data_IF_276624228197
#
_entry.id   IF_276624228197
#
_cell.length_a   1.000
_cell.length_b   1.000
_cell.length_c   1.000
_cell.angle_alpha   90.00
_cell.angle_beta   90.00
_cell.angle_gamma   90.00
#
_symmetry.space_group_name_H-M   'P 1'
#
loop_
_entity.id
_entity.type
_entity.pdbx_description
1 polymer ?
#
# COMPACT_ATOMS: atom_id res chain seq x y z
N UNK A 1 -47.57 -40.89 40.90
CA UNK A 1 -47.45 -41.84 39.34
C UNK A 1 -47.37 -41.40 38.42
N UNK A 2 -46.22 -41.50 37.27
CA UNK A 2 -45.88 -40.97 36.07
C UNK A 2 -46.48 -39.50 35.44
N UNK A 3 -45.25 -38.68 34.79
CA UNK A 3 -44.51 -38.80 33.82
C UNK A 3 -43.27 -38.02 33.42
N UNK A 4 -42.77 -38.35 32.34
CA UNK A 4 -41.75 -37.89 31.41
C UNK A 4 -40.53 -37.00 32.07
N UNK A 5 -39.09 -37.89 31.54
CA UNK A 5 -38.15 -37.77 31.17
C UNK A 5 -38.08 -36.24 29.68
N UNK A 6 -37.35 -35.37 30.03
CA UNK A 6 -36.18 -35.29 28.74
C UNK A 6 -35.47 -34.25 29.35
N UNK A 7 -34.01 -34.56 29.06
CA UNK A 7 -33.05 -33.31 28.43
C UNK A 7 -32.69 -32.54 27.63
N UNK A 8 -32.21 -31.57 28.10
CA UNK A 8 -30.88 -31.13 27.33
C UNK A 8 -31.75 -30.03 26.13
N UNK A 9 -30.84 -28.91 25.34
CA UNK A 9 -30.43 -28.47 24.43
C UNK A 9 -31.41 -27.33 24.48
N UNK A 10 -31.11 -26.12 25.21
CA UNK A 10 -31.50 -24.60 25.11
C UNK A 10 -30.43 -23.73 24.89
N UNK A 11 -29.32 -24.59 23.81
CA UNK A 11 -28.09 -23.69 23.34
C UNK A 11 -29.31 -22.22 22.00
N UNK A 12 -29.96 -21.41 22.63
CA UNK A 12 -30.64 -20.58 21.69
C UNK A 12 -29.54 -19.62 21.31
N UNK A 13 -29.27 -19.40 19.93
CA UNK A 13 -28.29 -18.36 19.45
C UNK A 13 -29.03 -17.21 19.85
N UNK A 14 -27.82 -16.52 20.51
CA UNK A 14 -27.38 -15.31 20.61
C UNK A 14 -26.66 -14.73 19.55
N UNK A 15 -27.40 -14.39 18.01
CA UNK A 15 -27.06 -13.52 16.93
C UNK A 15 -26.44 -12.33 17.44
N UNK A 16 -25.19 -11.97 17.44
CA UNK A 16 -24.07 -11.11 17.57
C UNK A 16 -24.87 -10.34 16.51
N UNK A 17 -25.44 -8.96 16.85
CA UNK A 17 -25.05 -8.17 15.49
C UNK A 17 -23.88 -7.52 15.72
N UNK A 18 -23.39 -8.38 14.03
CA UNK A 18 -22.03 -7.59 13.48
C UNK A 18 -22.65 -6.66 13.06
N UNK A 19 -22.97 -5.60 13.20
CA UNK A 19 -22.52 -4.40 12.77
C UNK A 19 -21.80 -4.81 11.40
N UNK A 20 -21.89 -4.34 10.19
CA UNK A 20 -21.01 -4.24 9.07
C UNK A 20 -19.88 -2.99 9.52
N UNK A 21 -18.62 -3.89 9.88
CA UNK A 21 -17.96 -3.22 10.45
C UNK A 21 -17.40 -1.94 9.49
N UNK A 22 -17.54 -0.52 9.43
CA UNK A 22 -17.38 0.61 9.34
C UNK A 22 -15.73 0.74 8.91
N UNK A 23 -15.60 -0.09 7.91
CA UNK A 23 -13.92 -0.40 7.34
C UNK A 23 -13.60 -0.05 6.48
N UNK A 24 -14.69 0.93 5.52
CA UNK A 24 -14.27 1.40 4.31
C UNK A 24 -14.42 3.08 4.58
N UNK A 25 -14.63 4.21 5.81
CA UNK A 25 -14.75 5.56 5.79
C UNK A 25 -13.20 5.68 6.31
N UNK A 26 -12.42 4.66 7.07
CA UNK A 26 -11.08 5.39 7.72
C UNK A 26 -9.88 5.59 6.78
N UNK A 27 -10.17 4.30 5.41
CA UNK A 27 -8.99 4.17 4.21
C UNK A 27 -9.26 5.39 3.13
N UNK A 28 -10.21 5.93 2.81
CA UNK A 28 -10.43 7.17 2.32
C UNK A 28 -10.17 8.46 2.46
N UNK A 29 -10.38 8.91 3.55
CA UNK A 29 -9.71 10.29 4.67
C UNK A 29 -8.20 9.75 4.49
N UNK A 30 -7.77 8.74 4.60
CA UNK A 30 -6.29 8.65 4.52
C UNK A 30 -5.47 8.60 3.46
N UNK A 31 -6.16 8.36 2.46
CA UNK A 31 -5.37 7.93 1.08
C UNK A 31 -6.07 9.42 0.70
N UNK A 32 -6.52 10.67 1.29
CA UNK A 32 -6.68 11.58 0.20
C UNK A 32 -5.98 12.64 1.14
N UNK A 33 -5.68 12.67 2.69
CA UNK A 33 -4.61 12.92 2.55
C UNK A 33 -2.95 13.29 2.68
N UNK A 34 -2.93 11.49 2.09
CA UNK A 34 -1.88 11.24 1.36
C UNK A 34 -1.42 11.69 0.10
N UNK A 35 -2.62 12.11 -0.55
CA UNK A 35 -2.72 13.05 -1.64
C UNK A 35 -2.16 14.37 -1.56
N UNK A 36 -2.33 14.81 -0.74
CA UNK A 36 -2.38 15.75 0.06
C UNK A 36 -3.85 16.85 -1.17
N UNK A 37 -4.97 15.66 -1.07
CA UNK A 37 -6.52 16.63 -1.64
C UNK A 37 -6.88 16.48 -0.37
N UNK A 38 -6.66 16.33 0.65
CA UNK A 38 -7.16 17.16 2.13
C UNK A 38 -6.39 17.01 3.09
N UNK A 39 -6.67 17.50 3.98
CA UNK A 39 -5.97 17.94 5.36
C UNK A 39 -6.66 17.75 6.98
N UNK A 40 -6.18 16.94 7.43
CA UNK A 40 -6.49 17.19 9.31
C UNK A 40 -6.85 18.21 10.11
N UNK A 41 -7.88 18.64 10.49
CA UNK A 41 -8.02 19.72 11.70
C UNK A 41 -6.96 19.85 12.47
N UNK A 42 -6.97 20.64 13.40
CA UNK A 42 -5.82 20.72 14.42
C UNK A 42 -5.89 19.78 15.52
N UNK A 43 -6.94 18.75 15.54
CA UNK A 43 -7.15 18.10 16.75
C UNK A 43 -7.04 16.34 15.62
N UNK A 44 -6.32 16.18 15.05
CA UNK A 44 -5.94 14.94 14.20
C UNK A 44 -6.98 14.19 13.56
N UNK A 45 -8.35 15.02 13.36
CA UNK A 45 -9.84 13.89 13.58
C UNK A 45 -9.86 15.28 11.71
N UNK A 46 -11.21 14.86 11.01
CA UNK A 46 -11.86 15.18 9.97
C UNK A 46 -13.30 15.53 10.07
N UNK A 47 -13.27 16.95 10.46
CA UNK A 47 -14.84 17.22 10.63
C UNK A 47 -15.65 17.13 9.48
N UNK A 48 -16.48 16.10 8.81
CA UNK A 48 -17.20 15.65 8.13
C UNK A 48 -18.37 16.39 7.43
N UNK A 49 -18.75 17.29 8.21
CA UNK A 49 -19.79 18.03 8.01
C UNK A 49 -19.18 19.96 7.41
N UNK A 50 -17.86 19.67 7.92
CA UNK A 50 -17.44 21.51 8.02
C UNK A 50 -17.63 21.26 5.69
N UNK A 51 -18.08 22.91 5.73
CA UNK A 51 -18.18 22.46 4.59
C UNK A 51 -16.62 23.41 3.01
N UNK A 52 -16.24 22.56 2.44
CA UNK A 52 -15.12 22.64 1.44
C UNK A 52 -14.97 23.90 0.55
N UNK A 53 -13.90 25.02 0.54
CA UNK A 53 -14.31 26.04 -0.46
C UNK A 53 -13.97 25.75 -1.66
N UNK A 54 -14.49 26.67 -2.45
CA UNK A 54 -13.74 26.66 -3.91
C UNK A 54 -12.19 26.70 -3.97
N UNK A 55 -11.55 27.28 -3.27
CA UNK A 55 -9.83 27.55 -3.31
C UNK A 55 -9.83 26.10 -3.01
N UNK A 56 -10.20 25.19 -1.83
CA UNK A 56 -9.46 24.19 -1.61
C UNK A 56 -10.06 23.22 -2.27
N UNK A 57 -10.79 23.07 -3.38
CA UNK A 57 -11.46 22.24 -4.23
C UNK A 57 -10.27 22.98 -5.55
N UNK A 58 -10.14 24.17 -5.82
CA UNK A 58 -9.21 24.14 -7.00
C UNK A 58 -7.62 23.76 -6.48
N UNK A 59 -7.38 23.45 -5.66
CA UNK A 59 -5.72 22.64 -5.28
C UNK A 59 -6.45 21.49 -5.26
N UNK A 60 -7.02 21.04 -5.05
CA UNK A 60 -7.51 19.00 -5.00
C UNK A 60 -7.34 19.16 -6.73
N UNK A 61 -8.24 19.81 -7.40
CA UNK A 61 -8.32 19.80 -9.00
C UNK A 61 -6.90 19.82 -9.77
N UNK A 62 -6.46 20.73 -8.99
CA UNK A 62 -4.87 21.53 -9.62
C UNK A 62 -3.88 19.98 -9.43
N UNK A 63 -4.08 19.48 -8.38
CA UNK A 63 -3.25 18.06 -7.64
C UNK A 63 -3.98 16.69 -8.97
N UNK A 64 -4.91 16.60 -8.68
CA UNK A 64 -5.89 15.61 -9.83
C UNK A 64 -5.63 16.25 -10.93
N UNK A 65 -5.33 16.70 -11.95
CA UNK A 65 -4.86 17.36 -13.28
C UNK A 65 -3.14 17.33 -13.50
N UNK A 66 -2.55 16.42 -12.01
CA UNK A 66 -0.92 15.85 -12.58
C UNK A 66 0.67 17.18 -11.93
N UNK A 67 -0.30 17.89 -11.76
CA UNK A 67 0.73 19.32 -11.92
C UNK A 67 1.20 18.69 -10.23
N UNK A 68 1.39 18.23 -9.69
CA UNK A 68 2.30 17.62 -8.33
C UNK A 68 1.96 18.23 -7.06
N UNK A 69 2.65 18.02 -5.87
CA UNK A 69 2.45 19.20 -4.45
C UNK A 69 3.18 20.36 -4.87
N UNK A 70 3.94 20.48 -5.67
CA UNK A 70 4.48 21.65 -5.79
C UNK A 70 3.73 23.42 -5.62
N UNK A 71 3.68 24.06 -4.99
CA UNK A 71 3.22 25.17 -4.61
C UNK A 71 3.17 25.98 -6.62
N UNK A 72 1.73 26.14 -6.81
CA UNK A 72 1.79 27.17 -7.83
C UNK A 72 2.06 28.55 -7.36
N UNK A 73 2.44 28.90 -7.60
CA UNK A 73 3.23 30.33 -7.80
C UNK A 73 2.78 31.39 -8.66
N UNK A 74 1.60 32.90 -8.06
CA UNK A 74 1.03 33.24 -9.03
C UNK A 74 1.92 34.85 -9.03
N UNK A 75 2.66 35.55 -10.22
CA UNK A 75 3.75 37.01 -10.05
C UNK A 75 2.05 37.70 -10.29
N UNK A 76 1.06 37.52 -10.40
CA UNK A 76 -0.98 38.35 -10.77
C UNK A 76 -1.57 38.17 -9.78
N UNK A 77 -2.36 38.63 -9.89
CA UNK A 77 -3.96 38.53 -8.82
C UNK A 77 -4.53 37.85 -10.11
N UNK A 78 -4.93 37.07 -10.00
CA UNK A 78 -6.12 36.24 -11.38
C UNK A 78 -7.60 36.50 -11.43
N UNK A 79 -7.79 36.70 -10.35
CA UNK A 79 -9.25 36.91 -10.26
C UNK A 79 -8.98 38.38 -9.33
N UNK A 80 -10.28 39.22 -9.30
CA UNK A 80 -10.45 41.00 -8.85
C UNK A 80 -10.40 40.39 -7.16
N UNK A 81 -10.62 39.45 -6.36
CA UNK A 81 -10.91 38.94 -5.16
C UNK A 81 -9.82 38.05 -4.42
N UNK A 82 -9.02 37.71 -5.98
CA UNK A 82 -7.74 36.95 -5.77
C UNK A 82 -6.53 37.51 -5.56
N UNK A 83 -5.79 38.50 -4.11
CA UNK A 83 -4.26 38.46 -4.42
C UNK A 83 -3.77 37.78 -4.62
N UNK A 84 -2.31 38.19 -5.49
CA UNK A 84 -1.51 37.23 -5.77
C UNK A 84 -0.86 36.82 -4.90
N UNK A 85 -0.94 37.24 -3.73
CA UNK A 85 0.14 36.95 -2.57
C UNK A 85 -1.12 35.52 -1.74
N UNK A 86 -2.64 35.13 -1.94
CA UNK A 86 -3.01 34.24 -1.50
C UNK A 86 -2.38 33.01 -2.11
N UNK A 87 -2.50 32.35 -0.77
CA UNK A 87 -1.88 31.08 -0.85
C UNK A 87 -2.51 29.92 -1.79
N UNK A 88 -3.75 30.46 -2.71
CA UNK A 88 -4.31 29.79 -3.42
C UNK A 88 -4.40 29.97 -4.59
N UNK A 89 -3.60 31.39 -5.12
CA UNK A 89 -3.67 32.07 -6.32
C UNK A 89 -3.08 31.00 -7.33
N UNK A 90 -2.18 30.54 -7.19
CA UNK A 90 -1.42 29.86 -8.50
C UNK A 90 -2.15 28.41 -9.12
N UNK A 91 -2.78 28.14 -7.77
CA UNK A 91 -4.02 26.39 -7.93
C UNK A 91 -5.00 27.51 -8.93
N UNK A 92 -5.57 28.30 -8.42
CA UNK A 92 -6.69 29.25 -8.51
C UNK A 92 -6.20 29.47 -10.34
N UNK A 93 -5.51 30.08 -10.54
CA UNK A 93 -5.22 30.78 -12.30
C UNK A 93 -4.61 29.05 -12.76
N UNK A 94 -4.24 28.52 -12.51
CA UNK A 94 -4.20 27.23 -13.36
C UNK A 94 -5.15 26.30 -13.86
N UNK A 95 -5.88 25.93 -12.53
CA UNK A 95 -6.95 25.46 -13.18
C UNK A 95 -8.06 26.04 -13.63
N UNK A 96 -8.09 27.67 -13.32
CA UNK A 96 -8.93 28.36 -14.74
C UNK A 96 -8.52 28.43 -15.92
N UNK A 97 -7.44 28.59 -15.78
CA UNK A 97 -6.86 28.50 -17.20
C UNK A 97 -6.86 27.39 -17.69
N UNK A 98 -6.85 25.93 -17.41
CA UNK A 98 -7.29 24.66 -17.64
C UNK A 98 -8.78 24.72 -18.05
N UNK A 99 -9.55 25.68 -17.40
CA UNK A 99 -11.04 25.19 -18.09
C UNK A 99 -11.53 24.27 -16.71
N UNK A 100 -11.02 24.05 -15.98
CA UNK A 100 -11.17 23.02 -15.01
C UNK A 100 -12.54 23.51 -14.36
N UNK A 101 -12.36 24.92 -13.77
CA UNK A 101 -13.13 25.87 -12.75
C UNK A 101 -13.13 27.19 -13.51
N UNK A 102 -14.24 27.96 -13.28
CA UNK A 102 -14.61 29.03 -13.82
C UNK A 102 -14.68 30.41 -12.52
N UNK A 103 -14.43 31.42 -12.86
CA UNK A 103 -15.02 32.32 -12.58
C UNK A 103 -16.26 32.83 -12.51
N UNK A 104 -16.77 33.57 -11.04
CA UNK A 104 -18.19 34.42 -12.18
C UNK A 104 -17.83 35.80 -12.66
N UNK A 105 -19.22 36.24 -12.99
CA UNK A 105 -18.98 37.77 -13.66
C UNK A 105 -18.44 38.53 -12.60
N UNK A 106 -18.05 39.80 -13.55
CA UNK A 106 -17.27 40.29 -12.94
C UNK A 106 -15.78 39.82 -12.56
N UNK A 107 -15.00 39.06 -12.68
CA UNK A 107 -13.93 38.24 -12.11
C UNK A 107 -13.58 37.81 -11.07
N UNK A 108 -14.14 37.73 -10.52
CA UNK A 108 -14.62 37.03 -9.30
C UNK A 108 -14.39 35.50 -9.00
N UNK A 109 -13.64 34.99 -8.13
CA UNK A 109 -13.53 33.55 -8.15
C UNK A 109 -14.44 33.07 -7.05
N UNK A 110 -14.53 34.30 -5.66
CA UNK A 110 -14.98 33.62 -4.54
C UNK A 110 -14.10 32.45 -4.05
N UNK A 111 -13.03 32.76 -3.43
CA UNK A 111 -12.59 31.27 -2.81
C UNK A 111 -12.97 30.59 -1.49
N UNK A 112 -13.40 31.66 -0.78
CA UNK A 112 -13.91 31.56 0.45
C UNK A 112 -15.51 30.95 0.44
N UNK A 113 -16.08 30.91 -0.49
CA UNK A 113 -17.06 30.45 -0.83
C UNK A 113 -17.09 29.00 -0.84
N UNK A 114 -18.14 28.21 -0.23
CA UNK A 114 -18.79 26.75 -0.37
C UNK A 114 -19.01 26.71 -1.67
N UNK A 115 -17.94 25.67 -2.04
CA UNK A 115 -17.96 25.11 -3.63
C UNK A 115 -19.72 24.27 -3.43
N UNK A 116 -20.07 24.22 -4.69
CA UNK A 116 -22.01 23.35 -4.93
C UNK A 116 -21.45 21.99 -5.42
N UNK A 117 -22.56 20.82 -5.08
CA UNK A 117 -22.05 19.70 -5.82
C UNK A 117 -22.22 19.70 -7.59
N UNK A 118 -22.93 20.30 -7.84
CA UNK A 118 -22.89 20.92 -9.69
C UNK A 118 -21.24 21.37 -10.10
N UNK A 119 -21.33 22.43 -9.18
CA UNK A 119 -19.38 22.94 -9.65
C UNK A 119 -18.28 21.74 -9.48
N UNK A 120 -18.86 20.78 -8.59
CA UNK A 120 -18.05 19.90 -8.36
C UNK A 120 -17.92 18.40 -9.70
N UNK A 121 -18.85 18.51 -9.30
CA UNK A 121 -19.12 17.51 -10.66
C UNK A 121 -18.27 17.68 -11.63
N UNK A 122 -18.77 18.70 -12.45
CA UNK A 122 -18.82 19.33 -13.60
C UNK A 122 -17.27 19.45 -14.13
N UNK A 123 -16.61 20.32 -12.40
CA UNK A 123 -14.80 20.26 -12.64
C UNK A 123 -14.29 18.31 -12.82
N UNK A 124 -15.02 17.43 -12.37
CA UNK A 124 -14.20 16.36 -12.04
C UNK A 124 -14.52 15.85 -12.82
N UNK A 125 -15.76 16.02 -13.98
CA UNK A 125 -15.84 15.27 -15.13
C UNK A 125 -15.12 16.21 -16.57
N UNK A 126 -14.78 17.10 -16.23
CA UNK A 126 -13.70 18.04 -17.38
C UNK A 126 -12.58 17.02 -16.97
N UNK A 127 -11.97 17.12 -15.31
CA UNK A 127 -10.65 16.32 -15.44
C UNK A 127 -10.81 14.68 -16.19
N UNK A 128 -11.43 13.91 -15.93
CA UNK A 128 -11.96 12.65 -16.84
C UNK A 128 -12.18 12.45 -18.23
N UNK A 129 -12.03 14.03 -18.63
CA UNK A 129 -11.89 14.43 -20.18
C UNK A 129 -12.81 14.45 -20.99
N UNK A 130 -13.67 14.43 -20.07
CA UNK A 130 -15.15 15.33 -20.58
C UNK A 130 -15.56 16.64 -20.95
N UNK A 131 -15.99 16.75 -22.26
CA UNK A 131 -16.13 18.12 -22.67
C UNK A 131 -17.10 18.90 -21.83
N UNK A 132 -17.09 20.51 -21.44
CA UNK A 132 -18.00 21.20 -21.13
C UNK A 132 -19.45 21.32 -21.65
N UNK A 133 -19.50 20.69 -22.94
CA UNK A 133 -20.46 20.91 -24.24
C UNK A 133 -21.50 19.46 -23.90
N UNK A 134 -20.46 17.92 -23.52
CA UNK A 134 -21.20 17.19 -23.56
C UNK A 134 -22.13 16.60 -21.99
N UNK A 135 -21.43 17.52 -21.08
CA UNK A 135 -22.30 17.78 -19.79
C UNK A 135 -23.39 18.74 -19.69
N UNK A 136 -23.63 19.48 -20.22
CA UNK A 136 -24.04 20.59 -20.52
C UNK A 136 -25.66 20.34 -20.25
N UNK A 137 -26.26 21.20 -18.75
CA UNK A 137 -27.52 21.00 -18.25
C UNK A 137 -27.50 20.53 -17.12
N UNK A 138 -28.09 20.42 -16.49
CA UNK A 138 -28.41 19.46 -15.39
C UNK A 138 -28.77 17.72 -15.41
N UNK A 139 -29.48 17.53 -16.29
CA UNK A 139 -29.53 16.41 -16.58
C UNK A 139 -28.43 15.49 -17.19
N UNK A 140 -27.86 16.13 -18.24
CA UNK A 140 -26.31 15.61 -18.75
C UNK A 140 -25.75 15.33 -17.62
N UNK A 141 -25.34 16.49 -17.16
CA UNK A 141 -24.48 16.59 -15.76
C UNK A 141 -24.79 15.48 -14.91
N UNK A 142 -25.81 14.89 -14.24
CA UNK A 142 -25.54 14.07 -13.38
C UNK A 142 -26.04 12.29 -13.61
N UNK A 143 -26.25 12.93 -14.86
CA UNK A 143 -26.21 11.27 -16.05
C UNK A 143 -25.14 10.62 -16.02
N UNK A 144 -24.30 11.61 -16.46
CA UNK A 144 -22.78 11.27 -16.69
C UNK A 144 -21.78 11.14 -15.59
N UNK A 145 -22.18 11.80 -14.47
CA UNK A 145 -21.60 11.56 -13.10
C UNK A 145 -21.99 10.31 -12.82
N UNK A 146 -23.31 9.90 -12.10
CA UNK A 146 -24.09 8.11 -12.42
C UNK A 146 -23.15 7.55 -12.85
N UNK A 147 -23.13 7.43 -14.58
CA UNK A 147 -22.69 6.44 -15.17
C UNK A 147 -21.17 6.18 -14.63
N UNK A 148 -20.67 7.27 -14.53
CA UNK A 148 -18.95 6.80 -14.32
C UNK A 148 -18.49 6.64 -12.62
N UNK A 149 -19.73 6.23 -11.88
CA UNK A 149 -19.84 5.92 -10.30
C UNK A 149 -19.55 7.44 -9.54
N UNK A 150 -19.31 8.81 -10.03
CA UNK A 150 -18.72 9.84 -9.48
C UNK A 150 -19.48 10.14 -7.88
N UNK A 151 -21.52 9.51 -8.00
CA UNK A 151 -22.04 9.69 -7.22
C UNK A 151 -22.81 8.10 -5.83
N UNK A 152 -21.51 7.46 -6.52
CA UNK A 152 -21.74 6.17 -5.83
C UNK A 152 -21.19 6.29 -4.17
N UNK A 153 -22.16 5.85 -3.40
CA UNK A 153 -22.01 5.84 -1.82
C UNK A 153 -22.61 6.95 -1.63
N UNK A 154 -22.88 8.06 -2.02
CA UNK A 154 -22.98 9.29 -1.89
C UNK A 154 -24.83 9.72 -1.32
N UNK A 155 -25.44 10.99 -0.44
CA UNK A 155 -26.59 11.16 -0.79
C UNK A 155 -26.94 12.63 -1.18
N UNK A 156 -25.78 12.99 -2.45
CA UNK A 156 -25.70 14.19 -3.13
C UNK A 156 -26.86 14.84 -4.04
N UNK A 157 -27.35 16.12 -3.59
CA UNK A 157 -28.35 16.70 -4.04
C UNK A 157 -27.91 17.94 -5.42
N UNK A 158 -28.58 17.85 -6.13
CA UNK A 158 -28.36 19.37 -7.35
C UNK A 158 -28.42 20.16 -5.81
N UNK A 159 -27.38 21.52 -6.75
CA UNK A 159 -27.14 22.52 -6.27
C UNK A 159 -26.79 22.89 -4.50
N UNK A 160 -26.14 21.94 -3.24
CA UNK A 160 -25.87 21.73 -2.46
C UNK A 160 -24.83 22.62 -2.65
N UNK A 161 -24.54 22.73 -0.73
CA UNK A 161 -23.23 23.13 -0.46
C UNK A 161 -22.76 21.73 -0.28
N UNK A 162 -21.32 21.40 -1.09
CA UNK A 162 -20.53 20.50 -0.40
C UNK A 162 -19.85 20.41 0.53
N UNK A 163 -20.20 19.35 1.42
CA UNK A 163 -18.63 18.71 3.07
C UNK A 163 -18.02 18.18 2.70
N UNK A 164 -16.81 17.90 3.36
CA UNK A 164 -15.64 17.12 3.96
C UNK A 164 -16.28 16.25 3.27
N UNK A 165 -16.82 15.24 4.08
CA UNK A 165 -17.16 14.04 3.57
C UNK A 165 -17.45 13.41 2.72
N UNK A 166 -18.34 14.23 1.96
CA UNK A 166 -18.83 14.30 0.29
C UNK A 166 -18.11 14.93 -0.53
N UNK A 167 -17.28 15.47 0.14
CA UNK A 167 -16.25 15.96 -1.12
C UNK A 167 -14.76 14.25 -1.17
N UNK A 168 -14.91 14.46 0.03
CA UNK A 168 -14.04 13.09 -0.12
C UNK A 168 -14.45 11.83 -0.70
N UNK A 169 -15.81 11.59 -0.64
CA UNK A 169 -16.26 10.54 -1.31
C UNK A 169 -16.52 10.80 -2.70
N UNK A 170 -16.65 11.94 -3.49
CA UNK A 170 -16.71 12.81 -4.76
C UNK A 170 -15.33 12.49 -5.20
N UNK A 171 -14.07 12.59 -5.00
CA UNK A 171 -12.93 13.36 -4.81
C UNK A 171 -12.35 11.42 -5.10
N UNK A 172 -12.57 10.24 -4.43
CA UNK A 172 -12.20 9.17 -4.53
C UNK A 172 -12.82 8.63 -5.48
N UNK A 173 -14.19 8.87 -5.64
CA UNK A 173 -14.68 8.12 -6.66
C UNK A 173 -14.43 8.52 -7.95
N UNK A 174 -14.02 10.08 -8.15
CA UNK A 174 -13.46 10.28 -9.28
C UNK A 174 -11.80 9.69 -9.62
N UNK A 175 -11.05 9.25 -8.54
CA UNK A 175 -10.22 8.59 -8.49
C UNK A 175 -10.29 7.35 -9.16
N UNK A 176 -11.19 6.68 -8.75
CA UNK A 176 -11.79 5.56 -9.51
C UNK A 176 -12.31 5.15 -10.58
N UNK A 177 -12.62 6.43 -11.14
CA UNK A 177 -13.12 6.65 -12.95
C UNK A 177 -12.09 6.35 -13.47
N UNK A 178 -12.60 5.24 -14.82
CA UNK A 178 -11.44 5.74 -15.70
C UNK A 178 -11.94 6.80 -16.52
N UNK A 179 -10.53 7.21 -17.58
CA UNK A 179 -10.61 8.31 -18.37
C UNK A 179 -12.08 8.36 -19.75
N UNK A 180 -12.40 8.93 -20.36
CA UNK A 180 -13.33 9.02 -21.16
C UNK A 180 -12.88 8.66 -22.61
N UNK A 181 -11.41 8.55 -22.71
CA UNK A 181 -11.32 7.34 -23.76
C UNK A 181 -9.91 6.74 -23.06
N UNK A 182 -10.03 6.46 -22.44
CA UNK A 182 -9.04 5.74 -21.71
C UNK A 182 -9.53 4.25 -20.77
N UNK A 183 -8.81 3.05 -20.71
CA UNK A 183 -8.68 1.93 -19.60
C UNK A 183 -8.40 2.39 -18.54
N UNK A 184 -7.33 3.43 -18.00
CA UNK A 184 -6.85 3.82 -17.10
C UNK A 184 -7.67 4.54 -16.40
N UNK A 185 -7.65 4.64 -15.08
CA UNK A 185 -8.82 5.06 -13.86
C UNK A 185 -7.55 6.63 -13.43
N UNK A 186 -8.58 7.64 -12.86
CA UNK A 186 -7.68 9.23 -12.77
C UNK A 186 -6.68 9.02 -11.70
N UNK A 187 -6.35 7.96 -10.96
CA UNK A 187 -5.33 7.54 -10.20
C UNK A 187 -4.44 6.81 -11.06
N UNK A 188 -4.35 6.16 -12.03
CA UNK A 188 -3.70 5.35 -12.80
C UNK A 188 -2.98 6.31 -13.61
N UNK A 189 -3.56 7.58 -14.47
CA UNK A 189 -2.99 8.11 -15.01
C UNK A 189 -2.13 9.32 -14.21
N UNK A 190 -2.47 9.17 -13.32
CA UNK A 190 -1.40 10.16 -11.97
C UNK A 190 -0.38 9.03 -11.47
N UNK A 191 -0.24 8.05 -11.89
CA UNK A 191 0.81 7.44 -11.63
C UNK A 191 1.12 6.22 -10.75
N UNK A 192 -0.21 6.19 -10.19
CA UNK A 192 -0.66 5.01 -8.80
C UNK A 192 -0.85 4.00 -9.71
N UNK A 193 -0.32 2.84 -9.33
CA UNK A 193 -0.51 1.07 -9.61
C UNK A 193 -1.74 0.54 -8.71
N UNK A 194 -2.41 0.29 -9.10
CA UNK A 194 -3.38 -0.06 -8.89
C UNK A 194 -3.66 -2.17 -8.43
N UNK A 195 -3.93 -2.43 -7.48
CA UNK A 195 -3.21 -3.91 -7.09
C UNK A 195 -4.82 -4.43 -7.11
N UNK A 196 -5.92 -3.86 -6.93
CA UNK A 196 -7.23 -4.15 -6.92
C UNK A 196 -7.74 -3.51 -7.74
N UNK A 197 -9.36 -3.85 -8.09
CA UNK A 197 -9.80 -2.81 -8.98
C UNK A 197 -10.21 -1.36 -8.33
N UNK A 198 -9.60 -0.93 -7.01
CA UNK A 198 -9.71 0.28 -6.26
C UNK A 198 -9.18 0.45 -5.81
N UNK A 199 -8.26 2.07 -5.78
CA UNK A 199 -7.08 2.20 -4.88
C UNK A 199 -7.35 2.39 -3.32
N UNK A 200 -6.44 1.44 -3.12
CA UNK A 200 -5.83 0.72 -1.99
C UNK A 200 -4.59 2.02 -1.12
N UNK A 201 -5.30 2.48 0.15
CA UNK A 201 -4.02 3.08 1.39
C UNK A 201 -2.63 2.47 0.47
N UNK A 202 -2.15 1.14 0.59
CA UNK A 202 -1.25 0.76 0.17
C UNK A 202 -0.60 1.35 -1.31
N UNK A 203 -1.50 1.44 -2.49
CA UNK A 203 -1.54 1.96 -3.71
C UNK A 203 -0.55 3.66 -3.72
N UNK A 204 -1.20 4.30 -2.42
CA UNK A 204 -0.85 5.40 -2.85
C UNK A 204 0.53 5.92 -1.80
N UNK A 205 0.44 5.13 -0.67
CA UNK A 205 1.49 4.97 0.07
C UNK A 205 3.00 4.71 -0.97
N UNK A 206 2.54 3.54 -1.74
CA UNK A 206 4.16 2.79 -2.60
C UNK A 206 4.31 4.08 -3.39
N UNK A 207 3.86 4.56 -4.05
CA UNK A 207 4.38 5.99 -4.91
C UNK A 207 4.96 7.26 -4.10
N UNK A 208 4.89 7.41 -2.93
CA UNK A 208 5.87 8.40 -1.44
C UNK A 208 6.48 7.59 -0.94
N UNK A 209 6.60 6.31 -1.05
CA UNK A 209 7.31 5.66 -0.27
C UNK A 209 9.00 5.07 -0.91
N UNK A 210 9.75 5.24 0.01
CA UNK A 210 11.32 5.02 -0.04
C UNK A 210 11.62 3.54 0.52
N UNK A 211 11.86 2.61 -1.07
CA UNK A 211 12.12 1.04 -0.60
C UNK A 211 11.72 0.20 -1.84
N UNK A 212 12.11 -1.10 -2.00
CA UNK A 212 12.23 -1.71 -0.62
C UNK A 212 13.31 -1.86 -0.19
N UNK A 213 13.60 -2.17 1.17
CA UNK A 213 14.95 -1.93 2.30
C UNK A 213 14.44 -3.25 2.62
N UNK A 214 15.54 -4.21 2.72
CA UNK A 214 15.43 -5.59 3.23
C UNK A 214 16.63 -5.84 4.98
N UNK A 215 15.91 -5.95 5.53
CA UNK A 215 16.69 -5.75 6.88
C UNK A 215 17.05 -6.99 7.33
N UNK A 216 18.78 -6.94 7.41
CA UNK A 216 19.63 -7.88 7.84
C UNK A 216 19.69 -7.83 9.00
N UNK A 217 19.10 -7.23 9.69
CA UNK A 217 19.39 -6.98 11.68
C UNK A 217 18.10 -6.13 12.07
N UNK A 218 18.12 -5.88 13.43
CA UNK A 218 17.20 -5.03 14.04
C UNK A 218 17.14 -3.78 13.73
N UNK A 219 16.17 -2.97 12.95
CA UNK A 219 15.71 -1.47 13.02
C UNK A 219 15.15 -0.94 13.67
N UNK A 220 15.27 0.59 14.09
CA UNK A 220 14.46 1.59 14.28
C UNK A 220 14.08 2.53 13.40
N UNK A 221 12.65 3.16 13.83
CA UNK A 221 11.74 4.15 13.07
C UNK A 221 12.80 5.37 12.82
N UNK A 222 13.72 5.72 13.85
CA UNK A 222 14.80 6.60 13.51
C UNK A 222 15.93 6.44 12.68
N UNK A 223 16.25 5.05 12.32
CA UNK A 223 17.13 4.64 11.32
C UNK A 223 16.41 5.15 9.96
N UNK A 224 15.61 5.70 9.81
CA UNK A 224 14.72 6.09 8.17
C UNK A 224 14.42 7.66 8.56
N UNK A 225 14.64 8.59 9.50
CA UNK A 225 14.55 9.66 9.57
C UNK A 225 13.14 9.85 10.64
N UNK A 226 12.33 8.75 11.17
CA UNK A 226 10.73 8.95 11.40
C UNK A 226 10.90 9.16 12.96
N UNK A 227 10.26 9.88 13.19
CA UNK A 227 9.94 10.45 14.45
C UNK A 227 8.47 9.69 15.47
N UNK A 228 8.34 8.86 15.61
CA UNK A 228 6.72 8.54 16.15
C UNK A 228 5.70 8.27 14.96
N UNK A 229 6.79 6.87 13.88
CA UNK A 229 5.59 6.69 12.92
C UNK A 229 4.43 6.24 12.97
N UNK A 230 3.46 6.12 12.12
CA UNK A 230 2.63 5.28 12.43
C UNK A 230 3.08 4.29 11.57
N UNK A 231 3.13 2.79 11.73
CA UNK A 231 3.70 1.76 11.88
C UNK A 231 2.04 0.82 11.28
N UNK A 232 2.19 0.11 9.99
CA UNK A 232 1.67 -0.66 9.57
C UNK A 232 2.52 -2.16 9.05
N UNK A 233 2.11 -3.33 9.61
CA UNK A 233 2.56 -4.63 9.31
C UNK A 233 1.83 -4.69 7.79
N UNK A 234 1.96 -5.85 7.42
CA UNK A 234 1.52 -6.24 6.01
C UNK A 234 0.40 -5.50 5.61
N UNK A 235 0.17 -3.85 5.40
CA UNK A 235 -0.66 -3.31 5.06
C UNK A 235 -1.93 -2.54 6.29
N UNK A 236 -1.63 -3.90 7.05
CA UNK A 236 -2.41 -2.97 8.22
C UNK A 236 -1.72 -2.55 9.66
N UNK A 237 -2.42 -1.38 9.99
CA UNK A 237 -1.70 -0.31 10.79
C UNK A 237 -2.13 -0.86 11.97
N UNK A 238 -0.62 -1.15 12.62
CA UNK A 238 -0.17 -2.36 14.00
C UNK A 238 1.12 -1.24 14.53
N UNK A 239 1.55 -1.42 15.50
CA UNK A 239 2.89 -1.10 16.04
C UNK A 239 3.56 -2.08 15.78
N UNK A 240 4.12 -2.20 15.79
CA UNK A 240 5.34 -2.96 14.97
C UNK A 240 6.60 -2.99 15.42
N UNK A 241 7.64 -4.06 15.81
CA UNK A 241 8.69 -3.91 16.01
C UNK A 241 9.53 -4.45 14.87
N UNK A 242 10.82 -4.28 13.80
CA UNK A 242 11.45 -4.18 12.87
C UNK A 242 12.52 -5.38 13.24
N UNK A 243 12.43 -5.94 12.54
CA UNK A 243 13.42 -7.72 12.72
C UNK A 243 13.65 -8.02 11.47
N UNK A 244 15.08 -8.46 11.60
CA UNK A 244 15.79 -8.99 10.54
C UNK A 244 14.90 -9.96 9.80
N UNK A 245 14.88 -9.90 8.67
CA UNK A 245 13.68 -10.72 7.36
C UNK A 245 12.51 -10.24 7.27
N UNK A 246 12.10 -8.60 7.57
CA UNK A 246 11.29 -8.10 7.44
C UNK A 246 12.03 -7.11 6.37
N UNK A 247 10.79 -6.56 5.39
CA UNK A 247 10.93 -5.81 4.14
C UNK A 247 10.60 -4.47 4.21
N UNK A 248 10.83 -3.36 4.33
CA UNK A 248 10.44 -1.85 4.69
C UNK A 248 10.05 -0.87 4.20
N UNK A 249 9.46 -0.27 3.75
CA UNK A 249 9.12 1.07 3.13
C UNK A 249 9.15 2.53 4.38
N UNK A 250 9.44 3.41 3.53
CA UNK A 250 8.89 4.60 4.40
C UNK A 250 8.77 5.68 3.58
N UNK A 251 8.06 6.89 4.41
CA UNK A 251 7.97 8.12 4.09
C UNK A 251 8.34 9.34 5.04
N UNK A 252 9.51 10.08 4.95
CA UNK A 252 9.30 11.11 5.90
C UNK A 252 8.42 12.23 6.22
N UNK A 253 7.72 12.25 4.39
CA UNK A 253 7.24 13.33 4.32
C UNK A 253 5.79 13.11 5.30
N UNK A 254 5.12 11.89 5.20
CA UNK A 254 3.95 11.50 5.97
C UNK A 254 4.11 10.90 7.28
N UNK A 255 5.41 10.80 7.86
CA UNK A 255 5.93 10.28 8.85
C UNK A 255 5.07 8.69 9.08
N UNK A 256 5.13 7.91 7.75
CA UNK A 256 4.92 6.66 8.02
C UNK A 256 5.93 5.38 7.71
N UNK A 257 5.61 4.50 8.29
CA UNK A 257 6.48 3.18 8.00
C UNK A 257 5.59 1.87 7.70
N UNK A 258 5.72 1.05 6.65
CA UNK A 258 5.65 -0.21 6.55
C UNK A 258 6.46 -1.28 6.53
N UNK A 259 6.36 -2.27 7.20
CA UNK A 259 6.77 -3.59 7.46
C UNK A 259 5.91 -4.67 7.12
N UNK A 260 6.60 -5.26 5.82
CA UNK A 260 6.49 -6.44 5.19
C UNK A 260 6.71 -7.64 5.58
N UNK A 261 6.29 -8.36 6.37
CA UNK A 261 6.70 -9.53 6.86
C UNK A 261 5.91 -10.75 6.39
N UNK A 262 6.19 -11.25 5.11
CA UNK A 262 6.04 -12.51 4.16
C UNK A 262 6.55 -12.95 4.00
N UNK A 263 6.77 -14.53 4.07
CA UNK A 263 7.52 -15.45 3.59
C UNK A 263 7.27 -16.28 2.06
N UNK A 264 7.86 -17.22 1.75
CA UNK A 264 8.15 -18.22 0.77
C UNK A 264 8.86 -19.27 1.44
N UNK A 265 8.97 -20.24 0.62
CA UNK A 265 9.58 -21.25 1.28
C UNK A 265 9.77 -22.24 -0.42
N UNK A 266 11.18 -22.82 -0.89
CA UNK A 266 11.10 -23.71 -1.32
C UNK A 266 12.35 -23.73 -1.55
N UNK A 267 13.20 -24.98 -2.58
CA UNK A 267 14.04 -25.13 -2.83
C UNK A 267 14.76 -24.52 -4.09
N UNK A 268 15.83 -23.65 -4.08
CA UNK A 268 16.65 -22.83 -5.16
C UNK A 268 16.69 -23.95 -6.35
N UNK A 269 16.10 -23.87 -7.82
CA UNK A 269 15.94 -24.89 -8.65
C UNK A 269 16.90 -23.98 -9.86
N UNK A 270 16.40 -23.03 -10.00
CA UNK A 270 17.34 -21.84 -11.03
C UNK A 270 17.92 -20.91 -10.88
N UNK A 271 18.58 -19.95 -11.03
CA UNK A 271 18.92 -18.76 -11.26
C UNK A 271 19.19 -18.35 -12.65
N UNK A 272 19.06 -17.04 -12.44
CA UNK A 272 19.45 -16.22 -13.76
C UNK A 272 20.85 -16.18 -14.45
N UNK A 273 21.24 -16.28 -15.86
CA UNK A 273 22.17 -16.73 -16.28
C UNK A 273 23.57 -15.88 -16.05
N UNK A 274 23.06 -14.87 -15.46
CA UNK A 274 24.42 -13.86 -15.18
C UNK A 274 24.42 -14.61 -13.77
N UNK A 275 25.72 -15.06 -13.28
CA UNK A 275 25.88 -15.16 -11.80
C UNK A 275 26.53 -13.86 -11.38
N UNK A 276 27.13 -13.45 -11.66
CA UNK A 276 27.64 -11.87 -11.30
C UNK A 276 26.51 -10.71 -10.82
N UNK A 277 25.14 -11.05 -11.27
CA UNK A 277 24.20 -9.80 -11.35
C UNK A 277 22.94 -10.80 -11.33
N UNK A 278 22.31 -11.51 -10.57
CA UNK A 278 21.35 -12.19 -10.29
C UNK A 278 20.10 -11.60 -10.46
N UNK A 279 19.43 -11.39 -11.39
CA UNK A 279 18.23 -10.75 -11.53
C UNK A 279 16.86 -11.32 -10.87
N UNK A 280 16.89 -12.63 -11.11
CA UNK A 280 16.15 -13.59 -10.81
C UNK A 280 16.54 -14.84 -10.78
N UNK A 281 15.18 -15.76 -9.29
CA UNK A 281 15.39 -17.23 -9.14
C UNK A 281 14.41 -18.00 -9.45
N UNK A 282 14.78 -19.46 -9.49
CA UNK A 282 13.34 -20.03 -9.10
C UNK A 282 13.38 -20.28 -8.36
N UNK A 283 12.47 -20.79 -7.24
CA UNK A 283 12.07 -21.75 -5.64
C UNK A 283 10.58 -21.82 -5.80
N UNK A 284 10.39 -22.77 -6.43
CA UNK A 284 8.74 -23.49 -6.78
C UNK A 284 8.22 -22.64 -7.69
N UNK A 285 8.15 -21.41 -7.54
CA UNK A 285 7.47 -20.08 -7.67
C UNK A 285 8.73 -19.19 -8.62
N UNK A 286 8.82 -18.60 -9.61
CA UNK A 286 10.03 -17.51 -10.28
C UNK A 286 9.78 -16.02 -9.05
N UNK A 287 10.80 -15.74 -8.70
CA UNK A 287 11.04 -14.65 -8.18
C UNK A 287 12.44 -13.25 -8.96
N UNK A 288 11.75 -12.52 -8.95
CA UNK A 288 12.38 -11.12 -9.01
C UNK A 288 13.05 -10.78 -7.97
N UNK A 289 14.61 -9.92 -8.15
CA UNK A 289 15.14 -9.62 -7.08
C UNK A 289 15.45 -8.41 -7.29
N UNK A 290 14.86 -8.13 -5.56
CA UNK A 290 13.85 -6.37 -5.41
C UNK A 290 15.17 -5.58 -4.81
N UNK A 291 15.95 -6.21 -3.99
CA UNK A 291 17.06 -5.62 -3.14
C UNK A 291 18.56 -6.05 -3.62
N UNK A 292 19.53 -5.01 -3.50
CA UNK A 292 20.95 -5.49 -3.76
C UNK A 292 21.08 -6.62 -2.93
N UNK A 293 20.53 -6.31 -1.45
CA UNK A 293 20.42 -7.42 -0.36
C UNK A 293 20.73 -8.62 -0.35
N UNK A 294 19.63 -9.34 -1.49
CA UNK A 294 19.47 -10.71 -2.50
C UNK A 294 20.92 -11.11 -3.34
N UNK A 295 20.63 -9.75 -4.00
CA UNK A 295 21.89 -10.15 -4.98
C UNK A 295 23.10 -10.52 -4.92
N UNK A 296 23.38 -9.54 -3.24
CA UNK A 296 24.71 -9.76 -2.90
C UNK A 296 24.84 -11.70 -1.82
N UNK A 297 23.57 -11.82 -1.90
CA UNK A 297 23.87 -13.51 -1.28
C UNK A 297 24.14 -14.18 -2.50
N UNK A 298 23.90 -14.40 -3.23
CA UNK A 298 23.88 -14.66 -4.67
C UNK A 298 25.30 -14.63 -5.16
N UNK A 299 25.99 -13.45 -5.17
CA UNK A 299 27.38 -12.94 -5.84
C UNK A 299 28.15 -13.58 -4.36
N UNK A 300 27.78 -13.73 -3.28
CA UNK A 300 28.75 -14.16 -2.31
C UNK A 300 28.28 -15.69 -2.00
N UNK A 301 27.85 -16.26 -2.78
CA UNK A 301 27.52 -18.12 -2.67
C UNK A 301 27.00 -18.26 -1.81
N UNK A 302 26.42 -17.31 -1.10
CA UNK A 302 25.51 -17.53 0.56
C UNK A 302 23.60 -18.65 -0.06
N UNK A 303 23.67 -17.93 -1.51
CA UNK A 303 22.22 -18.76 -1.69
C UNK A 303 22.80 -19.22 -3.24
N UNK A 304 22.22 -20.77 -3.38
CA UNK A 304 22.86 -21.83 -5.13
C UNK A 304 21.70 -22.51 -5.29
N UNK A 305 21.50 -23.10 -6.58
CA UNK A 305 20.41 -23.87 -6.99
C UNK A 305 20.93 -25.12 -5.75
N UNK A 306 19.85 -25.80 -5.18
CA UNK A 306 19.66 -27.05 -4.44
C UNK A 306 19.52 -26.91 -2.78
N UNK A 307 19.68 -25.02 -2.36
CA UNK A 307 19.70 -24.53 -1.65
C UNK A 307 18.19 -24.64 -0.65
N UNK A 308 17.48 -25.20 0.06
CA UNK A 308 16.44 -24.56 0.70
C UNK A 308 16.22 -23.50 1.28
N UNK A 309 15.82 -22.48 0.81
CA UNK A 309 15.43 -20.47 1.70
C UNK A 309 13.97 -20.44 1.97
N UNK A 310 14.05 -19.88 3.06
CA UNK A 310 12.95 -18.57 3.21
C UNK A 310 13.35 -17.72 3.07
N UNK A 311 12.21 -17.30 2.47
CA UNK A 311 12.41 -16.09 1.26
C UNK A 311 11.38 -14.64 1.66
N UNK A 312 12.07 -13.47 2.12
CA UNK A 312 11.48 -12.63 2.35
C UNK A 312 10.96 -11.89 1.54
N UNK A 313 9.69 -11.76 1.03
CA UNK A 313 8.88 -11.21 0.15
C UNK A 313 8.90 -9.84 0.11
N UNK A 314 8.85 -8.70 -0.52
CA UNK A 314 8.51 -7.41 -0.31
C UNK A 314 6.66 -7.05 -1.16
N UNK A 315 6.25 -5.76 -0.68
CA UNK A 315 4.83 -6.15 -1.11
C UNK A 315 4.31 -6.13 -2.50
N UNK A 316 5.00 -6.11 -3.65
CA UNK A 316 4.87 -6.78 -4.51
C UNK A 316 5.25 -8.21 -5.12
N UNK A 317 5.38 -9.23 -3.80
CA UNK A 317 6.22 -10.59 -3.95
C UNK A 317 7.17 -10.71 -4.97
N UNK A 318 8.13 -9.71 -5.31
CA UNK A 318 9.64 -10.12 -5.11
C UNK A 318 10.34 -10.04 -4.22
N UNK A 319 11.68 -10.92 -4.12
CA UNK A 319 12.22 -11.27 -3.21
C UNK A 319 13.12 -10.02 -3.02
N UNK A 320 13.14 -10.06 -1.54
CA UNK A 320 13.98 -9.19 -1.00
C UNK A 320 14.99 -9.45 -0.23
N UNK A 321 15.22 -10.50 0.75
CA UNK A 321 16.20 -11.09 1.23
C UNK A 321 15.66 -13.04 1.07
N UNK A 322 16.81 -13.46 1.64
CA UNK A 322 16.77 -14.98 1.98
C UNK A 322 17.63 -15.88 2.49
N UNK A 323 17.13 -16.58 3.27
CA UNK A 323 18.27 -17.34 3.96
C UNK A 323 17.72 -18.60 3.80
N UNK A 324 19.12 -19.67 4.59
CA UNK A 324 18.52 -20.92 4.59
C UNK A 324 17.66 -20.83 5.63
N UNK A 325 16.69 -22.29 5.57
CA UNK A 325 15.69 -22.69 6.10
C UNK A 325 15.62 -24.29 5.95
N UNK A 326 15.55 -25.09 7.65
CA UNK A 326 15.71 -26.48 8.34
C UNK A 326 14.53 -26.75 7.98
N UNK A 327 13.54 -27.73 6.63
CA UNK A 327 12.30 -27.85 6.73
C UNK A 327 12.43 -28.93 7.92
N UNK A 328 12.13 -28.68 8.94
CA UNK A 328 11.33 -29.76 10.23
C UNK A 328 10.91 -30.50 9.65
N UNK A 329 11.67 -32.09 9.59
CA UNK A 329 10.52 -33.00 9.16
C UNK A 329 9.69 -33.80 10.25
N UNK A 330 8.37 -33.43 10.24
CA UNK A 330 7.24 -33.88 10.90
C UNK A 330 7.82 -35.03 11.08
N UNK A 331 8.03 -36.18 11.71
CA UNK A 331 8.29 -36.98 12.37
C UNK A 331 7.59 -37.41 13.50
N UNK A 332 5.94 -37.61 12.70
CA UNK A 332 5.26 -38.29 14.15
C UNK A 332 5.92 -39.59 14.16
N UNK A 333 6.73 -39.72 15.52
CA UNK A 333 6.99 -40.96 16.11
C UNK A 333 6.70 -40.78 17.36
N UNK A 334 5.53 -41.36 17.67
CA UNK A 334 5.40 -42.08 19.41
C UNK A 334 6.35 -42.90 19.75
N UNK A 335 7.13 -42.36 20.49
CA UNK A 335 7.84 -43.29 21.82
C UNK A 335 8.08 -42.76 23.26
N UNK A 336 7.11 -42.41 24.16
CA UNK A 336 7.57 -42.18 25.13
C UNK A 336 9.26 -43.04 25.72
N UNK A 337 10.21 -42.56 26.13
CA UNK A 337 10.55 -42.30 27.98
C UNK A 337 11.45 -42.19 28.53
N UNK A 338 11.70 -41.15 29.45
CA UNK A 338 12.58 -40.90 30.51
C UNK A 338 13.69 -40.44 30.27
N UNK A 339 15.02 -39.73 30.65
CA UNK A 339 14.99 -39.36 32.09
C UNK A 339 15.75 -38.09 32.67
N UNK A 340 15.79 -37.60 33.44
CA UNK A 340 16.78 -36.04 33.99
C UNK A 340 17.92 -35.68 33.46
N UNK A 341 18.15 -34.47 33.60
CA UNK A 341 19.15 -33.88 33.68
C UNK A 341 19.62 -32.36 33.14
N UNK A 342 19.42 -31.33 34.36
CA UNK A 342 19.82 -29.77 33.78
C UNK A 342 21.35 -30.04 33.27
N UNK A 343 21.24 -29.60 32.41
CA UNK A 343 22.72 -29.35 31.60
C UNK A 343 22.93 -28.06 30.39
N UNK A 344 23.28 -27.08 31.06
CA UNK A 344 23.52 -26.18 29.92
C UNK A 344 24.55 -26.25 29.40
N UNK A 345 23.99 -26.65 27.95
CA UNK A 345 25.32 -26.79 26.73
C UNK A 345 25.07 -25.71 25.50
N UNK A 346 26.24 -25.51 25.31
CA UNK A 346 26.88 -24.77 24.27
C UNK A 346 26.43 -25.43 22.73
N UNK A 347 25.99 -25.38 21.85
CA UNK A 347 25.59 -26.19 20.80
C UNK A 347 26.39 -25.51 19.67
N UNK A 348 27.93 -25.78 19.93
CA UNK A 348 29.05 -25.80 18.85
C UNK A 348 29.56 -26.64 18.72
N UNK A 349 28.63 -27.65 17.99
CA UNK A 349 29.34 -28.92 16.78
C UNK A 349 28.35 -28.73 15.84
N UNK A 350 28.21 -28.15 14.82
CA UNK A 350 27.48 -28.25 13.20
C UNK A 350 28.49 -29.57 12.85
N UNK A 351 27.57 -30.52 12.02
CA UNK A 351 28.05 -31.79 11.24
C UNK A 351 26.66 -31.30 9.91
N UNK A 352 28.18 -31.07 8.95
CA UNK A 352 27.18 -31.03 7.70
C UNK A 352 27.43 -32.13 6.44
N UNK A 353 26.93 -33.12 6.26
CA UNK A 353 26.63 -33.74 4.76
C UNK A 353 26.03 -33.78 3.64
N UNK A 354 26.90 -33.41 2.66
CA UNK A 354 26.80 -33.31 1.36
C UNK A 354 27.13 -34.37 0.24
N UNK A 355 26.46 -35.06 -0.73
CA UNK A 355 27.25 -35.03 -1.83
C UNK A 355 27.21 -34.69 -3.35
N UNK A 356 28.51 -34.47 -3.53
CA UNK A 356 28.68 -33.92 -5.19
C UNK A 356 29.90 -34.59 -6.19
N UNK A 357 29.46 -35.01 -7.01
CA UNK A 357 30.07 -35.82 -8.29
C UNK A 357 31.28 -37.20 -7.78
N UNK A 358 30.70 -37.73 -7.10
CA UNK A 358 30.92 -39.04 -6.77
C UNK A 358 31.43 -39.33 -5.28
N UNK A 359 31.39 -38.25 -4.49
CA UNK A 359 31.95 -37.56 -3.24
C UNK A 359 31.32 -37.51 -2.56
N UNK A 360 31.43 -38.12 -0.57
CA UNK A 360 30.52 -37.30 0.39
C UNK A 360 31.58 -36.11 0.99
N UNK A 361 30.75 -35.13 1.26
CA UNK A 361 32.18 -34.84 2.03
C UNK A 361 30.98 -33.86 3.55
N UNK A 362 31.91 -34.62 4.84
CA UNK A 362 31.45 -34.20 5.62
C UNK A 362 32.45 -32.82 6.60
N UNK A 363 31.49 -32.08 6.81
CA UNK A 363 32.25 -31.21 7.85
C UNK A 363 31.96 -31.37 9.59
N UNK A 364 32.78 -31.26 10.31
CA UNK A 364 32.84 -31.31 11.86
C UNK A 364 33.57 -30.25 12.38
N UNK A 365 33.20 -29.56 12.72
CA UNK A 365 33.68 -28.58 13.76
C UNK A 365 34.48 -27.72 12.60
N UNK A 366 34.06 -27.45 11.27
CA UNK A 366 34.85 -26.40 10.47
C UNK A 366 36.33 -27.27 9.89
N UNK A 367 36.23 -28.55 10.15
CA UNK A 367 37.00 -29.21 9.21
C UNK A 367 36.37 -30.04 7.98
N UNK A 368 36.93 -30.20 6.87
CA UNK A 368 35.59 -30.80 5.90
C UNK A 368 36.70 -32.43 5.43
N UNK A 369 36.14 -33.32 5.59
CA UNK A 369 36.68 -34.24 5.35
C UNK A 369 35.83 -35.24 4.03
N UNK A 370 36.70 -35.70 2.65
CA UNK A 370 35.84 -36.00 1.74
C UNK A 370 35.93 -37.36 1.42
N UNK A 371 35.22 -38.11 1.14
CA UNK A 371 35.30 -39.66 0.49
C UNK A 371 34.62 -40.35 -0.60
N UNK A 372 35.46 -40.99 -1.35
CA UNK A 372 35.59 -41.33 -2.42
C UNK A 372 34.16 -42.05 -2.53
N UNK A 373 32.80 -41.92 -3.38
CA UNK A 373 31.96 -43.22 -3.24
C UNK A 373 32.25 -44.29 -4.59
N UNK A 374 33.23 -45.19 -3.96
CA UNK A 374 33.34 -46.22 -4.97
C UNK A 374 32.24 -47.14 -5.46
N UNK A 375 31.81 -46.82 -6.84
CA UNK A 375 30.64 -48.29 -7.24
C UNK A 375 31.04 -48.79 -6.76
N UNK A 376 29.85 -49.96 -5.96
CA UNK A 376 30.23 -50.88 -5.49
C UNK A 376 29.59 -52.17 -6.90
N UNK A 377 30.41 -52.92 -7.52
CA UNK A 377 30.57 -53.91 -8.33
C UNK A 377 29.57 -55.06 -8.26
#
# INVERSE_FOLDING_TARGET
MKKLITAALSMLLVLGNVQPVQAAASSIYEILVLMNLLTYDSDNTISETTPISRAEFAKALYLLAGYGTTAANSYTSPFSDVSYSNQYAGYIKTVASLGYMSGYAKGYFKPDQTITTDEAIKSLLLILGYSANEIAGSDLLYQTARIKGLLDNTALNVNQPLTKGDYAQLIYNALSAALKNSNQTLAQSLGYTLRSDSLSLSDVIDVNAVGPIALTGSASASDFGLTSPTTYLNGVEKSVSMRKGDVVYYSTETNKLWVYRNYAYGTITQISANLEDVTSFTAGSNYTCSTDVIKELFAANKLRVGYPVRISLDRDGNAAYASYYEQESDTDSTSSNSNSGNNSGNPSSSTVVYVNDGYVYLTIDGKTYTFELNSAS
#
